data_IF_982617726002
#
_entry.id   IF_982617726002
#
_cell.length_a   1.000
_cell.length_b   1.000
_cell.length_c   1.000
_cell.angle_alpha   90.00
_cell.angle_beta   90.00
_cell.angle_gamma   90.00
#
_symmetry.space_group_name_H-M   'P 1'
#
loop_
_entity.id
_entity.type
_entity.pdbx_description
1 polymer ?
#
# COMPACT_ATOMS: atom_id res chain seq x y z
N UNK A 1 -17.35 -30.21 -7.05
CA UNK A 1 -17.33 -29.04 -6.08
C UNK A 1 -16.02 -28.47 -6.17
N UNK A 2 -16.27 -27.29 -7.20
CA UNK A 2 -16.01 -26.00 -6.96
C UNK A 2 -14.46 -26.04 -5.80
N UNK A 3 -14.20 -25.18 -7.11
CA UNK A 3 -14.04 -23.56 -6.51
C UNK A 3 -12.78 -22.70 -7.84
N UNK A 4 -13.30 -22.35 -8.80
CA UNK A 4 -12.46 -21.74 -9.80
C UNK A 4 -13.05 -20.32 -9.31
N UNK A 5 -12.23 -19.34 -8.46
CA UNK A 5 -12.65 -18.65 -7.94
C UNK A 5 -11.47 -17.79 -7.37
N UNK A 6 -9.97 -17.95 -7.29
CA UNK A 6 -8.76 -17.47 -6.15
C UNK A 6 -8.23 -17.05 -6.55
N UNK A 7 -7.43 -16.41 -7.44
CA UNK A 7 -6.05 -15.86 -8.34
C UNK A 7 -6.73 -14.35 -7.76
N UNK A 8 -7.94 -13.50 -7.28
CA UNK A 8 -7.86 -12.16 -6.70
C UNK A 8 -7.42 -12.55 -5.19
N UNK A 9 -8.45 -13.59 -4.92
CA UNK A 9 -8.36 -13.55 -3.22
C UNK A 9 -7.13 -14.16 -2.57
N UNK A 10 -6.68 -15.04 -2.64
CA UNK A 10 -5.36 -15.34 -1.91
C UNK A 10 -4.47 -14.00 -2.22
N UNK A 11 -4.45 -13.55 -3.04
CA UNK A 11 -3.74 -12.06 -2.75
C UNK A 11 -4.22 -11.15 -1.93
N UNK A 12 -5.72 -10.91 -1.98
CA UNK A 12 -6.39 -9.83 -0.90
C UNK A 12 -6.31 -10.47 0.54
N UNK A 13 -6.23 -12.41 0.38
CA UNK A 13 -6.30 -12.51 1.93
C UNK A 13 -4.72 -12.22 2.58
N UNK A 14 -3.82 -11.79 1.70
CA UNK A 14 -2.19 -11.17 2.18
C UNK A 14 -2.44 -9.99 3.83
N UNK A 15 -3.69 -8.86 2.61
CA UNK A 15 -3.92 -8.23 3.59
C UNK A 15 -4.32 -8.04 4.77
N UNK A 16 -3.05 -7.30 5.43
CA UNK A 16 -3.04 -7.69 7.46
C UNK A 16 -4.42 -6.18 7.77
N UNK A 17 -5.04 -5.76 6.73
CA UNK A 17 -5.82 -4.42 6.88
C UNK A 17 -5.38 -3.49 7.88
N UNK A 18 -3.58 -3.20 7.83
CA UNK A 18 -2.96 -2.46 8.68
C UNK A 18 -2.91 -0.89 8.19
N UNK A 19 -3.75 -0.17 7.36
CA UNK A 19 -4.27 1.00 6.92
C UNK A 19 -3.08 1.67 6.54
N UNK A 20 -1.69 1.13 6.57
CA UNK A 20 -0.49 1.32 5.81
C UNK A 20 -0.24 2.05 4.36
N UNK A 21 -1.51 0.94 3.60
CA UNK A 21 -1.55 1.22 2.07
C UNK A 21 -1.92 2.62 1.85
N UNK A 22 -2.30 3.50 2.44
CA UNK A 22 -3.98 4.21 2.92
C UNK A 22 -2.91 5.71 2.81
N UNK A 23 -1.72 5.71 3.75
CA UNK A 23 -0.86 6.69 3.39
C UNK A 23 -0.27 7.26 2.13
N UNK A 24 -0.23 8.62 1.97
CA UNK A 24 0.14 9.39 0.80
C UNK A 24 1.85 8.91 0.30
N UNK A 25 1.68 8.84 -1.06
CA UNK A 25 3.39 7.74 -1.63
C UNK A 25 3.30 9.32 -2.63
N UNK A 26 4.39 10.16 -2.74
CA UNK A 26 5.51 10.60 -3.74
C UNK A 26 6.63 10.08 -4.62
N UNK A 27 6.54 9.92 -5.63
CA UNK A 27 7.22 9.86 -7.01
C UNK A 27 7.77 11.54 -6.56
N UNK A 28 9.44 10.69 -6.52
CA UNK A 28 10.35 12.12 -6.38
C UNK A 28 12.01 11.36 -7.26
N UNK A 29 12.27 12.06 -8.28
CA UNK A 29 13.61 11.13 -9.31
C UNK A 29 13.59 9.85 -9.04
N UNK A 30 12.45 9.49 -9.37
CA UNK A 30 12.06 7.61 -9.79
C UNK A 30 11.84 6.59 -8.67
N UNK A 31 11.99 7.15 -7.75
CA UNK A 31 11.92 6.51 -6.21
C UNK A 31 10.74 7.16 -5.32
N UNK A 32 10.18 5.82 -5.07
CA UNK A 32 8.86 6.25 -4.50
C UNK A 32 8.78 6.17 -2.49
N UNK A 33 8.77 7.63 -2.13
CA UNK A 33 8.70 7.40 -1.09
C UNK A 33 6.98 7.58 -0.27
N UNK A 34 7.90 7.41 1.24
CA UNK A 34 6.19 6.98 1.89
C UNK A 34 5.80 8.05 2.82
N UNK A 35 5.06 8.99 2.98
CA UNK A 35 5.02 10.09 3.69
C UNK A 35 3.85 9.32 4.97
N UNK A 36 3.54 10.29 6.15
CA UNK A 36 3.24 10.22 7.85
C UNK A 36 2.03 10.65 6.90
N UNK A 37 1.14 11.33 6.11
CA UNK A 37 -0.27 11.63 5.52
C UNK A 37 -0.99 10.70 5.62
N UNK A 38 -1.98 10.25 6.29
CA UNK A 38 -2.99 9.33 6.01
C UNK A 38 -4.08 10.00 4.92
N UNK A 39 -4.77 9.10 3.97
CA UNK A 39 -5.77 9.19 3.62
C UNK A 39 -7.16 9.45 4.32
N UNK A 40 -7.99 10.59 3.53
CA UNK A 40 -8.95 10.99 4.23
C UNK A 40 -10.10 10.05 4.39
N UNK A 41 -10.13 8.47 4.10
CA UNK A 41 -10.84 7.39 4.17
C UNK A 41 -10.40 6.20 4.77
N UNK A 42 -9.00 7.03 5.89
CA UNK A 42 -8.31 6.17 6.71
C UNK A 42 -9.02 6.39 8.11
N UNK A 43 -9.85 5.08 8.86
CA UNK A 43 -9.91 5.15 9.86
C UNK A 43 -8.90 5.08 10.70
N UNK A 44 -8.53 6.13 11.65
CA UNK A 44 -7.28 5.95 12.30
C UNK A 44 -7.27 5.75 14.04
N UNK A 45 -8.69 5.43 14.32
CA UNK A 45 -9.32 5.06 15.39
C UNK A 45 -8.79 3.28 15.47
N UNK A 46 -9.56 2.63 14.34
CA UNK A 46 -8.98 1.12 13.77
C UNK A 46 -8.38 0.79 13.37
N UNK A 47 -7.52 1.93 12.06
CA UNK A 47 -6.47 1.44 11.39
C UNK A 47 -6.94 0.71 10.32
N UNK A 48 -8.50 0.83 9.50
CA UNK A 48 -8.77 0.00 8.89
C UNK A 48 -9.63 1.18 7.52
N UNK A 49 -9.01 0.78 6.34
CA UNK A 49 -9.69 1.29 5.06
C UNK A 49 -11.36 1.26 5.30
N UNK A 50 -12.12 2.55 5.19
CA UNK A 50 -13.53 2.48 4.91
C UNK A 50 -14.10 1.95 3.77
N UNK A 51 -13.26 2.34 2.58
CA UNK A 51 -13.62 1.83 1.54
C UNK A 51 -12.59 0.86 0.59
N UNK A 52 -11.95 -0.12 1.35
CA UNK A 52 -10.80 -0.54 0.67
C UNK A 52 -11.38 -1.46 -0.68
N UNK A 53 -12.75 -2.09 -0.95
CA UNK A 53 -13.23 -2.51 -1.40
C UNK A 53 -13.51 -1.59 -2.84
N UNK A 54 -13.48 -0.24 -2.75
CA UNK A 54 -14.46 0.76 -3.47
C UNK A 54 -12.96 1.67 -3.73
N UNK A 55 -11.54 1.48 -3.60
CA UNK A 55 -10.63 2.30 -2.97
C UNK A 55 -10.44 3.17 -4.70
N UNK A 56 -10.38 2.39 -5.40
CA UNK A 56 -9.92 3.25 -6.65
C UNK A 56 -10.89 4.26 -7.17
N UNK A 57 -12.32 4.28 -6.63
CA UNK A 57 -13.53 4.80 -7.06
C UNK A 57 -13.21 5.83 -6.23
N UNK A 58 -13.14 5.96 -5.29
CA UNK A 58 -13.37 7.46 -3.78
C UNK A 58 -11.34 7.84 -3.88
N UNK A 59 -10.32 7.05 -4.34
CA UNK A 59 -9.13 8.06 -4.46
C UNK A 59 -8.97 7.19 -4.95
N UNK A 60 -8.23 8.69 -6.50
CA UNK A 60 -7.83 8.39 -7.65
C UNK A 60 -6.37 7.75 -7.88
N UNK A 61 -5.83 8.67 -5.84
CA UNK A 61 -4.11 8.02 -6.22
C UNK A 61 -4.43 6.38 -5.65
N UNK A 62 -5.13 6.01 -5.20
CA UNK A 62 -5.86 4.43 -4.43
C UNK A 62 -5.14 3.36 -5.61
N UNK A 63 -4.61 2.36 -5.96
CA UNK A 63 -4.75 1.77 -6.88
C UNK A 63 -4.89 0.39 -6.16
N UNK A 64 -5.22 -0.82 -7.33
CA UNK A 64 -5.04 -1.99 -6.54
C UNK A 64 -3.78 -2.12 -6.55
N UNK A 65 -3.18 -3.17 -5.17
CA UNK A 65 -1.95 -3.35 -4.68
C UNK A 65 -1.87 -4.62 -5.75
N UNK A 66 -1.00 -4.70 -6.85
CA UNK A 66 -0.91 -5.95 -7.47
C UNK A 66 0.49 -6.18 -7.47
N UNK A 67 0.93 -7.54 -7.59
CA UNK A 67 2.32 -7.83 -7.39
C UNK A 67 2.93 -6.55 -8.38
N UNK A 68 3.04 -5.97 -9.59
CA UNK A 68 3.69 -5.35 -9.98
C UNK A 68 3.95 -3.85 -9.52
N UNK A 69 2.47 -3.29 -8.72
CA UNK A 69 2.27 -2.02 -8.33
C UNK A 69 3.35 -2.01 -6.95
N UNK A 70 3.36 -3.22 -6.23
CA UNK A 70 4.14 -3.54 -4.86
C UNK A 70 5.70 -3.37 -5.15
N UNK A 71 6.05 -4.08 -5.79
CA UNK A 71 7.47 -4.07 -6.79
C UNK A 71 7.86 -2.67 -7.06
N UNK A 72 7.02 -1.38 -7.16
CA UNK A 72 7.60 -0.29 -7.08
C UNK A 72 8.30 0.29 -5.86
N UNK A 73 7.76 -0.44 -4.62
CA UNK A 73 8.62 0.14 -3.35
C UNK A 73 7.18 1.19 -2.94
N UNK A 74 6.12 0.52 -3.68
CA UNK A 74 4.72 1.89 -2.42
C UNK A 74 4.10 1.35 -0.88
N UNK A 75 5.08 0.18 -0.37
CA UNK A 75 4.80 -0.50 0.79
C UNK A 75 6.01 -0.67 1.35
N UNK A 76 5.89 -0.26 2.65
CA UNK A 76 6.87 -0.74 4.00
C UNK A 76 7.36 -2.28 3.64
N UNK A 77 8.61 -2.85 3.93
CA UNK A 77 9.15 -3.81 4.04
C UNK A 77 8.39 -4.91 4.93
N UNK A 78 7.73 -4.33 5.91
CA UNK A 78 6.83 -5.58 7.12
C UNK A 78 5.57 -5.63 5.93
N UNK A 79 4.94 -5.33 5.23
CA UNK A 79 3.62 -5.46 4.73
C UNK A 79 4.07 -6.88 3.79
N UNK A 80 2.48 -7.97 4.31
CA UNK A 80 2.43 -9.10 3.70
C UNK A 80 2.60 -9.19 2.62
N UNK A 81 2.39 -7.91 1.72
CA UNK A 81 2.21 -8.12 0.23
C UNK A 81 3.61 -8.09 -0.23
N UNK A 82 4.74 -7.64 -0.11
CA UNK A 82 6.13 -7.63 -0.09
C UNK A 82 6.82 -8.54 0.13
N UNK A 83 6.39 -9.21 1.14
CA UNK A 83 6.63 -11.22 1.69
C UNK A 83 7.31 -11.79 0.23
N UNK A 84 8.74 -11.98 0.59
CA UNK A 84 8.66 -13.32 -0.45
C UNK A 84 9.83 -12.06 -1.59
N UNK A 85 9.39 -10.86 -1.76
CA UNK A 85 9.96 -10.16 -2.86
C UNK A 85 11.45 -10.44 -3.00
N UNK A 86 12.41 -11.20 -3.63
CA UNK A 86 13.57 -10.94 -3.73
C UNK A 86 14.32 -9.68 -4.33
N UNK A 87 14.65 -8.63 -3.36
CA UNK A 87 15.55 -7.69 -3.72
C UNK A 87 14.87 -6.36 -4.00
N UNK A 88 13.71 -6.61 -2.86
CA UNK A 88 12.47 -5.75 -2.64
C UNK A 88 13.11 -4.25 -2.39
N UNK A 89 12.88 -3.07 -2.69
CA UNK A 89 12.97 -1.84 -2.51
C UNK A 89 12.25 -1.05 -1.38
N UNK A 90 11.91 -1.45 -0.48
CA UNK A 90 10.95 -0.76 0.57
C UNK A 90 11.25 1.02 0.14
N UNK A 91 10.33 1.98 0.19
CA UNK A 91 10.40 3.40 0.30
C UNK A 91 10.82 3.83 1.26
N UNK A 92 11.34 5.13 1.07
CA UNK A 92 11.67 5.63 2.46
C UNK A 92 10.86 6.91 2.64
N UNK A 93 10.90 7.36 4.27
CA UNK A 93 10.47 7.95 4.69
C UNK A 93 10.57 9.54 4.10
N UNK A 94 9.56 10.16 3.24
CA UNK A 94 9.62 11.18 3.05
C UNK A 94 9.39 12.45 4.47
N UNK A 95 11.13 12.81 4.50
CA UNK A 95 11.83 13.51 5.69
C UNK A 95 11.72 14.42 5.35
N UNK A 96 10.55 16.02 5.85
CA UNK A 96 10.73 17.12 5.15
C UNK A 96 11.81 17.82 6.53
N UNK A 97 12.61 17.23 7.02
CA UNK A 97 13.38 18.11 7.56
C UNK A 97 14.93 17.97 6.34
N UNK A 98 15.31 19.01 5.82
CA UNK A 98 16.61 19.60 6.01
C UNK A 98 16.75 19.62 7.03
N UNK A 99 17.88 18.29 7.65
CA UNK A 99 18.51 18.82 8.62
C UNK A 99 19.82 19.52 8.54
N UNK A 100 19.71 20.87 8.31
CA UNK A 100 20.55 22.21 8.72
C UNK A 100 20.24 22.83 7.61
#
# INVERSE_FOLDING_TARGET
>A
MGDEVTANTDWEARCRRCGRCCFEKIDYEGRIYYTDRPCEKLDLETRLCTVYAQRQTHRPGCTLLTEEIVRLGVLPKDCPYVAGIAGYVAPQLWDEEPSE
#
